data_IF_724227024503
#
_entry.id   IF_724227024503
#
_cell.length_a   1.000
_cell.length_b   1.000
_cell.length_c   1.000
_cell.angle_alpha   90.00
_cell.angle_beta   90.00
_cell.angle_gamma   90.00
#
_symmetry.space_group_name_H-M   'P 1'
#
loop_
_entity.id
_entity.type
_entity.pdbx_description
1 polymer ?
#
# COMPACT_ATOMS: atom_id res chain seq x y z
N UNK A 1 -25.14 13.10 15.13
CA UNK A 1 -24.89 12.09 13.83
C UNK A 1 -27.06 12.15 13.26
N UNK A 2 -26.56 12.49 11.83
CA UNK A 2 -27.50 12.29 11.51
C UNK A 2 -28.27 10.80 10.87
N UNK A 3 -29.60 10.74 9.90
CA UNK A 3 -29.80 9.27 9.80
C UNK A 3 -29.51 8.95 8.13
N UNK A 4 -29.50 7.78 7.31
CA UNK A 4 -29.15 7.36 6.65
C UNK A 4 -30.11 8.12 5.47
N UNK A 5 -31.66 8.36 5.74
CA UNK A 5 -32.20 9.82 5.25
C UNK A 5 -31.92 10.79 5.19
N UNK A 6 -31.47 11.50 6.11
CA UNK A 6 -30.87 12.76 6.74
C UNK A 6 -29.78 12.62 7.08
N UNK A 7 -28.05 12.30 6.46
CA UNK A 7 -27.31 12.52 7.22
C UNK A 7 -27.03 14.02 7.33
N UNK A 8 -26.61 14.39 8.89
CA UNK A 8 -26.00 15.92 9.17
C UNK A 8 -24.45 15.85 9.75
N UNK A 9 -24.19 17.29 8.85
CA UNK A 9 -22.79 17.61 9.04
C UNK A 9 -22.79 19.02 10.33
N UNK A 10 -21.70 19.21 10.95
CA UNK A 10 -21.49 20.81 11.37
C UNK A 10 -21.24 21.51 10.20
N UNK A 11 -21.08 22.83 10.12
CA UNK A 11 -20.78 24.37 9.23
C UNK A 11 -19.40 23.65 8.51
N UNK A 12 -18.50 22.75 9.36
CA UNK A 12 -17.22 22.98 9.08
C UNK A 12 -16.49 23.85 9.35
N UNK A 13 -15.07 23.46 9.51
CA UNK A 13 -13.97 24.25 9.91
C UNK A 13 -12.64 23.87 8.84
N UNK A 14 -12.20 25.01 9.49
CA UNK A 14 -10.27 25.11 8.68
C UNK A 14 -9.71 24.12 9.95
N UNK A 15 -9.33 23.24 9.56
CA UNK A 15 -7.94 22.52 10.33
C UNK A 15 -6.65 23.71 10.75
N UNK A 16 -6.02 24.13 11.45
CA UNK A 16 -5.37 25.11 12.01
C UNK A 16 -4.11 24.45 12.76
N UNK A 17 -2.52 24.93 12.12
CA UNK A 17 -1.59 24.47 12.34
C UNK A 17 -0.66 25.55 13.47
N UNK A 18 0.07 25.04 14.57
CA UNK A 18 1.33 26.01 14.89
C UNK A 18 0.60 26.23 16.57
N UNK A 19 1.81 26.89 17.41
CA UNK A 19 1.42 26.63 18.75
C UNK A 19 0.29 27.58 19.56
N UNK A 20 -0.35 27.06 21.09
CA UNK A 20 -1.74 27.80 21.06
C UNK A 20 -1.40 29.48 21.03
N UNK A 21 -2.24 29.88 20.76
CA UNK A 21 -2.48 31.18 20.43
C UNK A 21 -2.22 31.92 18.90
N UNK A 22 -1.43 31.14 18.23
CA UNK A 22 -0.83 31.12 17.34
C UNK A 22 -0.92 30.52 16.10
N UNK A 23 -2.05 29.57 15.94
CA UNK A 23 -2.74 28.65 15.09
C UNK A 23 -2.71 29.91 13.73
N UNK A 24 -2.77 29.07 12.55
CA UNK A 24 -3.18 29.51 11.40
C UNK A 24 -3.52 28.58 10.32
N UNK A 25 -4.76 28.65 9.33
CA UNK A 25 -5.14 27.62 8.98
C UNK A 25 -4.08 27.05 7.97
N UNK A 26 -4.37 25.60 8.19
CA UNK A 26 -3.63 24.51 7.11
C UNK A 26 -3.58 24.98 5.76
N UNK A 27 -2.16 25.39 5.32
CA UNK A 27 -2.27 25.49 3.82
C UNK A 27 -0.77 25.07 3.17
N UNK A 28 -1.21 24.17 2.73
CA UNK A 28 0.10 23.75 1.87
C UNK A 28 -0.03 24.38 0.50
N UNK A 29 1.04 24.21 -0.51
CA UNK A 29 1.31 24.85 -1.87
C UNK A 29 -0.16 25.31 -2.13
N UNK A 30 -0.55 23.97 -3.00
CA UNK A 30 -2.12 24.33 -4.18
C UNK A 30 -2.87 22.57 -3.93
N UNK A 31 -3.53 22.82 -4.18
CA UNK A 31 -4.42 21.17 -4.52
C UNK A 31 -4.51 20.20 -3.65
N UNK A 32 -4.70 20.50 -2.14
CA UNK A 32 -4.14 19.83 -1.20
C UNK A 32 -5.57 18.16 -1.38
N UNK A 33 -4.75 17.20 -0.62
CA UNK A 33 -5.83 15.99 -0.85
C UNK A 33 -5.40 15.26 0.32
N UNK A 34 -5.86 15.76 1.24
CA UNK A 34 -5.61 15.36 2.55
C UNK A 34 -6.32 13.76 2.75
N UNK A 35 -5.37 12.91 3.54
CA UNK A 35 -5.34 11.31 4.21
C UNK A 35 -5.50 11.30 5.71
N UNK A 36 -6.82 10.80 6.18
CA UNK A 36 -6.14 10.87 7.77
C UNK A 36 -6.65 9.74 8.43
N UNK A 37 -5.27 9.32 8.87
CA UNK A 37 -4.37 8.04 9.44
C UNK A 37 -3.81 8.22 10.80
N UNK A 38 -3.56 7.51 11.50
CA UNK A 38 -3.19 7.44 12.73
C UNK A 38 -1.10 7.43 12.32
N UNK A 39 -0.94 8.32 12.13
CA UNK A 39 0.61 7.94 11.22
C UNK A 39 1.41 7.65 11.86
N UNK A 40 1.83 7.84 13.43
CA UNK A 40 2.72 8.12 14.53
C UNK A 40 2.15 6.13 15.22
N UNK A 41 0.92 5.51 15.32
CA UNK A 41 -0.07 4.59 15.94
C UNK A 41 0.02 5.07 17.50
N UNK A 42 -0.43 6.35 17.61
CA UNK A 42 -0.77 6.64 19.07
C UNK A 42 -2.16 6.71 19.47
N UNK A 43 -3.07 6.55 18.19
CA UNK A 43 -4.33 6.48 18.67
C UNK A 43 -5.08 7.47 17.99
N UNK A 44 -4.79 8.13 17.65
CA UNK A 44 -5.04 9.90 17.15
C UNK A 44 -5.18 9.40 15.68
N UNK A 45 -6.12 10.28 15.34
CA UNK A 45 -5.91 10.91 13.61
C UNK A 45 -4.98 12.02 13.37
N UNK A 46 -4.02 11.95 12.81
CA UNK A 46 -3.59 12.25 12.11
C UNK A 46 -3.69 12.72 10.48
N UNK A 47 -3.23 13.66 10.08
CA UNK A 47 -3.09 14.36 8.41
C UNK A 47 -2.18 14.24 7.86
N UNK A 48 -2.13 13.22 6.78
CA UNK A 48 -0.74 13.05 5.24
C UNK A 48 -1.56 13.89 4.11
N UNK A 49 -0.79 14.94 3.81
CA UNK A 49 -1.62 15.95 2.65
C UNK A 49 -0.51 16.07 1.60
N UNK A 50 -1.34 15.86 -0.01
CA UNK A 50 -0.35 15.91 -0.82
C UNK A 50 -0.76 17.14 -1.07
N UNK A 51 0.09 17.57 -2.31
CA UNK A 51 0.02 18.84 -2.79
C UNK A 51 0.73 18.83 -4.52
N UNK A 52 0.15 20.08 -4.81
CA UNK A 52 0.47 20.34 -6.70
C UNK A 52 1.95 20.05 -6.72
N UNK A 53 2.73 21.00 -5.66
CA UNK A 53 4.05 20.79 -6.02
C UNK A 53 4.72 19.68 -5.91
N UNK A 54 3.95 18.71 -5.37
CA UNK A 54 4.67 17.19 -5.16
C UNK A 54 5.21 17.19 -3.75
N UNK A 55 5.11 17.86 -2.88
CA UNK A 55 5.40 17.54 -1.34
C UNK A 55 4.12 16.57 -1.01
N UNK A 56 4.33 15.88 0.22
CA UNK A 56 3.72 15.18 0.87
C UNK A 56 3.66 16.09 2.53
N UNK A 57 3.19 16.97 2.81
CA UNK A 57 3.03 17.53 4.34
C UNK A 57 2.27 16.49 5.63
N UNK A 58 2.89 16.41 6.58
CA UNK A 58 2.75 15.46 8.00
C UNK A 58 1.93 16.94 9.08
N UNK A 59 1.12 16.45 9.54
CA UNK A 59 0.40 16.99 10.49
C UNK A 59 -0.06 16.17 12.04
N UNK A 60 0.38 16.36 12.70
CA UNK A 60 0.57 15.18 13.87
C UNK A 60 -0.42 15.73 14.92
N UNK A 61 -1.41 14.79 15.48
CA UNK A 61 -2.62 15.55 16.12
C UNK A 61 -2.15 15.14 17.63
N UNK A 62 -2.16 16.40 18.25
CA UNK A 62 -1.40 16.07 19.88
C UNK A 62 -2.82 16.18 20.46
N UNK A 63 -3.75 16.42 20.01
CA UNK A 63 -5.19 16.63 20.58
C UNK A 63 -6.07 15.06 20.93
N UNK A 64 -7.14 15.29 20.66
CA UNK A 64 -7.70 13.70 20.45
C UNK A 64 -8.34 14.33 19.04
N UNK A 65 -9.61 12.75 18.76
CA UNK A 65 -9.90 13.03 17.26
C UNK A 65 -11.37 13.66 17.37
N UNK A 66 -11.70 13.82 18.25
CA UNK A 66 -13.37 15.11 18.68
C UNK A 66 -12.98 16.39 18.79
N UNK A 67 -11.42 16.76 19.11
CA UNK A 67 -10.81 18.08 18.56
C UNK A 67 -9.47 18.10 18.87
N UNK A 68 -9.11 18.22 17.56
CA UNK A 68 -7.34 18.29 17.04
C UNK A 68 -6.92 19.23 17.45
N UNK A 69 -5.49 18.93 17.62
CA UNK A 69 -4.76 19.85 18.12
C UNK A 69 -3.04 19.77 17.64
N UNK A 70 -3.57 20.09 16.27
CA UNK A 70 -2.17 20.12 15.51
C UNK A 70 -1.16 21.42 15.68
N UNK A 71 0.44 21.30 15.79
CA UNK A 71 1.03 21.97 16.45
C UNK A 71 2.46 22.27 15.49
N UNK A 72 2.60 21.25 14.67
CA UNK A 72 3.97 21.03 14.51
C UNK A 72 3.80 20.76 12.51
N UNK A 73 3.95 21.45 11.52
CA UNK A 73 4.26 21.16 10.35
C UNK A 73 5.47 20.51 10.00
N UNK A 74 5.31 19.38 9.33
CA UNK A 74 6.76 18.56 8.84
C UNK A 74 6.22 18.55 7.20
N UNK A 75 7.56 18.12 6.78
CA UNK A 75 7.60 17.38 5.27
C UNK A 75 8.00 15.63 5.52
N UNK A 76 7.60 14.39 4.65
CA UNK A 76 8.14 13.46 4.58
C UNK A 76 9.61 13.92 3.89
N UNK A 77 10.26 12.75 4.38
CA UNK A 77 11.45 12.79 4.00
C UNK A 77 12.33 11.76 3.23
N UNK A 78 12.54 11.82 2.29
CA UNK A 78 13.63 10.79 1.84
C UNK A 78 15.12 11.01 2.03
N UNK A 79 15.76 9.97 2.08
CA UNK A 79 17.53 10.08 2.15
C UNK A 79 17.89 11.42 3.34
N UNK A 80 17.26 12.06 4.44
CA UNK A 80 17.46 13.32 4.94
C UNK A 80 17.16 14.46 4.25
N UNK A 81 16.64 14.08 2.82
CA UNK A 81 16.00 15.14 2.18
C UNK A 81 14.11 15.50 1.83
N UNK A 82 13.69 16.58 1.21
CA UNK A 82 12.29 16.89 0.93
C UNK A 82 11.96 15.66 0.20
N UNK A 83 10.91 14.65 0.33
CA UNK A 83 10.39 13.96 -0.69
C UNK A 83 9.12 14.39 -1.50
N UNK A 84 10.02 15.26 -2.81
CA UNK A 84 9.41 15.59 -4.01
C UNK A 84 9.05 14.23 -4.93
N UNK A 85 7.40 14.15 -5.35
CA UNK A 85 7.14 13.40 -5.83
C UNK A 85 7.41 13.90 -7.68
N UNK A 86 7.80 12.99 -8.33
CA UNK A 86 8.10 13.54 -9.84
C UNK A 86 6.51 13.23 -10.50
N UNK A 87 6.85 14.56 -11.06
CA UNK A 87 5.32 15.27 -12.11
C UNK A 87 4.41 15.59 -11.75
N UNK A 88 4.96 16.47 -9.86
CA UNK A 88 3.62 17.30 -9.61
C UNK A 88 2.61 16.57 -9.03
N UNK A 89 1.62 16.87 -8.02
CA UNK A 89 0.16 16.63 -7.20
C UNK A 89 0.40 15.50 -6.66
N UNK A 90 1.12 15.50 -5.83
CA UNK A 90 1.19 14.24 -4.98
C UNK A 90 -0.22 13.74 -4.51
N UNK A 91 -0.78 12.64 -4.69
CA UNK A 91 -2.37 11.99 -4.13
C UNK A 91 -1.62 10.76 -3.10
N UNK A 92 -0.73 10.89 -1.60
CA UNK A 92 -1.08 9.93 -0.92
C UNK A 92 -1.74 8.73 -0.35
N UNK A 93 -1.38 7.55 -0.40
CA UNK A 93 -2.46 6.72 0.38
C UNK A 93 -1.40 5.66 1.57
N UNK A 94 -1.46 5.93 2.53
CA UNK A 94 -1.12 5.02 3.19
C UNK A 94 -1.31 4.27 4.20
N UNK A 95 -0.65 3.24 4.33
CA UNK A 95 -0.53 1.97 4.74
C UNK A 95 0.60 0.85 4.81
N UNK A 96 0.61 0.13 5.64
CA UNK A 96 1.73 -1.07 5.70
C UNK A 96 1.83 -2.17 4.24
N UNK A 97 2.18 -1.68 3.24
CA UNK A 97 2.24 -2.68 1.85
C UNK A 97 3.55 -3.54 1.47
N UNK A 98 4.56 -3.63 2.74
CA UNK A 98 5.37 -4.66 2.68
C UNK A 98 5.77 -5.68 3.50
N UNK A 99 4.66 -5.71 4.03
CA UNK A 99 4.60 -6.19 5.43
C UNK A 99 4.94 -6.10 6.57
N UNK A 100 6.05 -4.90 6.83
CA UNK A 100 6.89 -4.87 7.65
C UNK A 100 6.68 -4.58 9.36
N UNK A 101 5.43 -3.62 9.15
CA UNK A 101 4.78 -3.09 10.37
C UNK A 101 4.62 -1.53 10.50
N UNK A 102 5.40 -1.25 9.32
CA UNK A 102 5.61 0.18 9.34
C UNK A 102 4.45 0.85 8.05
N UNK A 103 4.31 1.91 8.09
CA UNK A 103 3.57 2.67 7.31
C UNK A 103 4.18 3.39 6.04
N UNK A 104 4.28 2.88 4.25
CA UNK A 104 4.46 2.82 3.89
C UNK A 104 4.23 4.20 2.73
N UNK A 105 4.40 4.57 1.96
CA UNK A 105 3.80 5.39 1.20
C UNK A 105 3.34 4.91 -0.51
N UNK A 106 2.15 5.34 -1.22
CA UNK A 106 2.01 4.69 -2.24
C UNK A 106 1.35 5.74 -3.10
N UNK A 107 1.79 6.29 -3.74
CA UNK A 107 1.68 8.09 -4.23
C UNK A 107 1.10 8.06 -6.02
N UNK A 108 0.16 8.81 -5.90
CA UNK A 108 -0.20 9.16 -7.48
C UNK A 108 0.70 10.64 -7.54
N UNK A 109 0.53 10.83 -8.60
CA UNK A 109 0.87 12.11 -9.47
C UNK A 109 -0.08 12.14 -11.01
N UNK A 110 0.34 13.86 -11.21
CA UNK A 110 -0.33 14.23 -12.14
C UNK A 110 -0.13 13.44 -13.25
N UNK A 111 1.13 12.81 -13.98
CA UNK A 111 1.08 12.00 -15.33
C UNK A 111 0.59 10.90 -15.37
N UNK A 112 -0.11 10.17 -14.31
CA UNK A 112 -0.91 9.20 -14.38
C UNK A 112 0.00 8.24 -13.33
N UNK A 113 1.14 8.76 -13.16
CA UNK A 113 2.38 7.52 -12.31
C UNK A 113 1.95 7.05 -11.07
N UNK A 114 1.78 5.52 -10.57
CA UNK A 114 2.56 5.50 -9.28
C UNK A 114 3.63 5.10 -8.66
N UNK A 115 3.90 5.61 -7.32
CA UNK A 115 4.88 5.68 -6.76
C UNK A 115 5.00 4.59 -5.98
N UNK A 116 6.01 3.69 -5.06
CA UNK A 116 6.02 3.42 -4.26
C UNK A 116 7.00 4.01 -3.09
N UNK A 117 6.64 4.51 -2.02
CA UNK A 117 7.83 4.47 -0.98
C UNK A 117 8.24 3.88 0.37
N UNK A 118 9.18 2.84 0.29
CA UNK A 118 8.84 2.29 2.15
C UNK A 118 9.31 2.73 3.15
N UNK A 119 8.83 2.84 3.93
CA UNK A 119 9.32 3.43 5.23
C UNK A 119 10.58 2.80 6.24
N UNK A 120 11.65 3.34 5.66
CA UNK A 120 13.21 2.34 6.55
C UNK A 120 13.36 2.91 7.76
N UNK A 121 12.50 3.92 8.74
CA UNK A 121 12.79 4.44 9.76
C UNK A 121 11.54 3.50 10.78
N UNK A 122 10.81 4.44 11.64
CA UNK A 122 9.71 4.33 12.39
C UNK A 122 8.35 4.90 11.40
N UNK A 123 7.04 5.16 12.22
CA UNK A 123 5.86 5.26 11.99
C UNK A 123 5.56 7.09 12.89
N UNK A 124 6.36 7.22 13.82
CA UNK A 124 6.33 8.34 14.53
C UNK A 124 7.68 9.17 14.26
N UNK A 125 9.32 8.47 13.57
CA UNK A 125 9.82 9.16 12.61
C UNK A 125 10.67 8.60 11.58
N UNK A 126 9.69 9.04 10.20
CA UNK A 126 9.57 8.11 8.94
C UNK A 126 10.83 8.66 8.13
N UNK A 127 11.14 7.39 7.55
CA UNK A 127 12.44 7.94 6.17
C UNK A 127 11.99 7.03 5.49
N UNK A 128 12.20 8.14 4.11
CA UNK A 128 11.40 6.69 2.96
C UNK A 128 12.82 6.44 1.97
N UNK A 129 12.79 5.34 1.32
CA UNK A 129 13.99 4.83 0.36
C UNK A 129 13.44 5.95 -0.74
N UNK A 130 13.93 5.85 -1.77
CA UNK A 130 14.16 6.24 -3.41
C UNK A 130 12.53 5.81 -3.76
N UNK A 131 11.88 6.55 -4.52
CA UNK A 131 10.60 5.45 -5.12
C UNK A 131 10.90 4.39 -6.03
N UNK A 132 10.35 3.19 -6.09
CA UNK A 132 10.29 2.60 -7.00
C UNK A 132 8.88 3.03 -7.84
N UNK A 133 8.88 2.69 -9.06
CA UNK A 133 7.37 2.88 -9.61
C UNK A 133 6.66 1.38 -9.64
N UNK A 134 5.58 1.27 -9.71
CA UNK A 134 4.82 0.17 -8.84
C UNK A 134 4.58 -0.51 -10.19
N UNK A 135 4.54 -2.02 -10.19
CA UNK A 135 4.66 -2.80 -11.44
C UNK A 135 2.89 -3.46 -10.98
N UNK A 136 2.63 -3.88 -12.10
CA UNK A 136 1.94 -4.97 -12.24
C UNK A 136 2.04 -5.86 -13.31
N UNK A 137 2.19 -7.24 -13.50
CA UNK A 137 2.87 -7.98 -14.59
C UNK A 137 3.76 -7.59 -15.44
N UNK A 138 4.84 -7.75 -14.66
CA UNK A 138 5.61 -6.52 -15.14
C UNK A 138 5.84 -5.49 -15.72
N UNK A 139 5.13 -4.60 -15.74
CA UNK A 139 4.86 -3.21 -16.43
C UNK A 139 4.66 -2.60 -15.16
N UNK A 140 5.46 -0.85 -15.43
CA UNK A 140 5.26 -0.14 -14.52
C UNK A 140 3.78 0.21 -14.50
N UNK A 141 3.32 0.95 -14.02
CA UNK A 141 1.96 1.35 -13.46
C UNK A 141 2.17 2.95 -13.98
N UNK A 142 2.24 3.10 -15.48
CA UNK A 142 1.96 4.62 -15.77
C UNK A 142 0.89 4.69 -17.44
N UNK A 143 -0.01 5.34 -16.37
CA UNK A 143 -1.33 5.35 -16.99
C UNK A 143 -1.56 6.20 -18.61
N UNK A 144 0.07 6.17 -19.33
CA UNK A 144 0.21 6.98 -20.78
C UNK A 144 -1.02 7.67 -20.90
N UNK A 145 -0.72 9.42 -21.01
CA UNK A 145 -1.56 10.04 -21.77
C UNK A 145 -2.78 10.50 -20.40
N UNK A 146 -2.95 9.58 -19.85
CA UNK A 146 -4.10 9.81 -18.36
C UNK A 146 -3.55 9.94 -17.50
N UNK A 147 -4.06 11.54 -17.49
CA UNK A 147 -3.19 12.33 -16.14
C UNK A 147 -3.99 12.15 -14.35
N UNK A 148 -3.50 12.39 -13.59
CA UNK A 148 -4.17 12.24 -12.26
C UNK A 148 -4.26 11.16 -11.64
N UNK A 149 -3.48 10.24 -11.21
CA UNK A 149 -3.42 8.65 -10.37
C UNK A 149 -4.05 8.87 -9.28
N UNK A 150 -4.87 7.98 -8.73
CA UNK A 150 -5.21 8.51 -7.24
C UNK A 150 -5.64 6.71 -6.72
N UNK A 151 -4.51 6.81 -6.18
CA UNK A 151 -4.68 5.32 -5.42
C UNK A 151 -5.62 5.85 -4.46
N UNK A 152 -5.98 4.03 -3.76
CA UNK A 152 -6.85 3.95 -2.43
C UNK A 152 -6.44 2.29 -2.47
N UNK A 153 -6.31 2.12 -1.20
CA UNK A 153 -5.54 0.53 -0.40
C UNK A 153 -6.89 0.05 0.49
N UNK A 154 -7.22 -1.04 -0.48
CA UNK A 154 -7.82 -2.16 0.34
C UNK A 154 -7.45 -3.28 0.02
N UNK A 155 -7.57 -4.62 1.18
CA UNK A 155 -7.74 -6.00 0.81
C UNK A 155 -9.46 -6.12 -0.48
N UNK A 156 -9.40 -6.11 -1.65
CA UNK A 156 -10.35 -6.23 -2.33
C UNK A 156 -11.16 -7.53 -2.09
N UNK A 157 -10.49 -8.94 -2.24
CA UNK A 157 -10.69 -9.96 -2.33
C UNK A 157 -10.55 -10.97 -0.95
N UNK A 158 -10.39 -10.12 -0.14
CA UNK A 158 -10.43 -11.18 1.62
C UNK A 158 -8.92 -11.58 1.80
N UNK A 159 -8.36 -11.94 0.24
CA UNK A 159 -7.07 -12.34 0.90
C UNK A 159 -5.96 -12.15 1.58
N UNK A 160 -6.36 -11.13 2.67
CA UNK A 160 -5.08 -10.86 3.79
C UNK A 160 -3.74 -9.56 2.59
N UNK A 161 -4.09 -9.36 1.39
CA UNK A 161 -3.18 -8.66 0.64
C UNK A 161 -3.46 -6.84 0.36
N UNK A 162 -2.99 -6.19 0.18
CA UNK A 162 -3.25 -5.04 0.23
C UNK A 162 -3.44 -4.81 -1.55
N UNK A 163 -4.94 -4.67 -1.90
CA UNK A 163 -4.95 -4.18 -3.13
C UNK A 163 -5.16 -3.00 -3.63
N UNK A 164 -4.92 -2.47 -4.48
CA UNK A 164 -4.87 -1.14 -4.92
C UNK A 164 -5.92 -0.77 -6.62
N UNK A 165 -6.70 0.38 -5.82
CA UNK A 165 -7.87 1.04 -6.83
C UNK A 165 -6.98 2.05 -6.86
N UNK A 166 -7.12 2.35 -8.24
CA UNK A 166 -6.57 3.24 -9.23
C UNK A 166 -7.23 4.30 -9.91
N UNK A 167 -7.98 5.45 -9.71
CA UNK A 167 -8.84 6.40 -10.31
C UNK A 167 -7.78 7.24 -11.21
N UNK A 168 -8.48 7.62 -12.20
CA UNK A 168 -7.70 8.60 -12.73
C UNK A 168 -8.39 9.81 -14.02
N UNK A 169 -8.07 10.68 -14.52
CA UNK A 169 -8.42 11.52 -15.07
C UNK A 169 -9.10 11.64 -16.58
N UNK A 170 -9.43 10.20 -17.00
CA UNK A 170 -9.93 9.69 -17.81
C UNK A 170 -11.50 9.09 -16.99
N UNK A 171 -11.81 9.64 -15.76
CA UNK A 171 -12.88 9.17 -15.30
C UNK A 171 -12.84 7.40 -15.19
N UNK A 172 -11.91 6.35 -15.07
CA UNK A 172 -12.29 5.26 -15.12
C UNK A 172 -11.29 5.12 -13.55
N UNK A 173 -11.61 3.65 -12.76
CA UNK A 173 -11.10 3.07 -11.85
C UNK A 173 -10.78 1.89 -12.51
N UNK A 174 -9.48 1.19 -11.83
CA UNK A 174 -8.59 0.54 -12.14
C UNK A 174 -8.55 -0.48 -11.06
N UNK A 175 -8.53 -1.93 -10.91
CA UNK A 175 -8.01 -3.06 -9.92
C UNK A 175 -6.91 -3.20 -9.87
N UNK A 176 -5.81 -3.48 -9.36
CA UNK A 176 -4.95 -3.73 -9.45
C UNK A 176 -5.03 -4.93 -7.97
N UNK A 177 -4.45 -6.34 -8.00
CA UNK A 177 -4.59 -6.97 -6.86
C UNK A 177 -3.49 -7.53 -6.87
N UNK A 178 -3.01 -7.40 -5.54
CA UNK A 178 -1.92 -8.11 -4.74
C UNK A 178 -1.73 -9.77 -4.77
N UNK A 179 -0.82 -10.29 -5.13
CA UNK A 179 -1.00 -11.81 -4.81
C UNK A 179 0.22 -12.80 -4.42
N UNK A 180 0.07 -13.61 -3.20
CA UNK A 180 1.01 -14.11 -2.94
C UNK A 180 2.26 -14.41 -4.11
N UNK A 181 3.47 -14.86 -3.30
CA UNK A 181 4.81 -15.21 -4.28
C UNK A 181 4.54 -16.92 -4.81
N UNK A 182 4.65 -17.09 -5.87
CA UNK A 182 4.61 -18.44 -6.24
C UNK A 182 5.96 -18.91 -5.30
N UNK A 183 5.92 -20.08 -5.01
CA UNK A 183 6.30 -20.92 -3.43
C UNK A 183 5.96 -20.51 -2.26
N UNK A 184 4.93 -19.33 -2.39
CA UNK A 184 4.71 -18.89 -0.61
C UNK A 184 3.12 -19.46 -0.55
N UNK A 185 3.36 -20.98 0.45
CA UNK A 185 2.11 -22.06 0.23
C UNK A 185 1.69 -22.18 1.57
N UNK A 186 2.80 -21.14 2.61
CA UNK A 186 1.58 -20.85 3.96
C UNK A 186 0.72 -19.37 4.11
N UNK A 187 1.12 -18.75 2.89
CA UNK A 187 0.96 -17.41 2.82
C UNK A 187 0.91 -16.27 3.60
N UNK A 188 2.47 -16.54 4.08
CA UNK A 188 2.91 -15.90 5.30
C UNK A 188 3.24 -14.53 4.23
N UNK A 189 3.62 -14.16 3.15
CA UNK A 189 4.08 -13.03 2.61
C UNK A 189 5.41 -13.21 2.41
N UNK A 190 5.83 -14.73 2.47
CA UNK A 190 7.40 -14.69 2.86
C UNK A 190 7.55 -16.07 2.26
N UNK A 191 8.41 -16.30 0.56
CA UNK A 191 9.06 -17.83 0.70
C UNK A 191 10.22 -18.04 1.45
N UNK A 192 10.06 -19.21 1.92
CA UNK A 192 10.94 -19.44 2.80
C UNK A 192 10.69 -20.85 3.26
N UNK A 193 11.50 -21.62 4.14
CA UNK A 193 11.54 -23.10 4.63
C UNK A 193 10.13 -23.67 5.31
N UNK A 194 9.39 -22.72 6.18
CA UNK A 194 7.81 -22.48 6.67
C UNK A 194 7.03 -23.12 5.27
N UNK A 195 7.13 -23.01 3.58
CA UNK A 195 6.42 -22.86 2.96
C UNK A 195 6.65 -24.69 2.53
N UNK A 196 7.56 -25.31 3.06
CA UNK A 196 7.86 -26.74 2.55
C UNK A 196 6.52 -27.68 2.91
N UNK A 197 6.35 -28.14 3.81
CA UNK A 197 5.36 -28.91 4.51
C UNK A 197 3.87 -28.38 3.87
N UNK A 198 3.71 -27.62 3.33
CA UNK A 198 2.60 -26.69 3.07
C UNK A 198 2.49 -26.89 1.58
N UNK A 199 3.73 -26.90 0.50
CA UNK A 199 3.94 -27.38 -0.67
C UNK A 199 3.70 -28.96 -0.84
N UNK A 200 4.56 -29.62 -0.12
CA UNK A 200 4.25 -31.44 0.13
C UNK A 200 2.88 -30.85 0.12
N UNK A 201 2.36 -30.80 1.02
CA UNK A 201 0.56 -31.35 0.74
C UNK A 201 -0.05 -31.07 -0.18
N UNK A 202 0.13 -29.79 -1.00
CA UNK A 202 -0.12 -29.00 -2.55
C UNK A 202 0.46 -29.81 -3.09
N UNK A 203 1.60 -30.76 -3.40
CA UNK A 203 1.34 -31.16 -4.57
C UNK A 203 1.34 -32.38 -4.31
N UNK A 204 0.95 -33.43 -3.27
CA UNK A 204 0.17 -34.32 -3.18
C UNK A 204 -1.74 -34.25 -2.97
N UNK A 205 -2.15 -33.52 -2.82
CA UNK A 205 -3.56 -33.03 -2.90
C UNK A 205 -3.91 -32.65 -4.45
N UNK A 206 -2.93 -31.90 -5.18
CA UNK A 206 -3.14 -31.97 -6.32
C UNK A 206 -4.33 -33.29 -7.47
N UNK A 207 -5.12 -32.21 -8.36
CA UNK A 207 -4.79 -31.03 -8.76
C UNK A 207 -6.02 -30.67 -8.10
N UNK A 208 -6.52 -31.29 -7.18
CA UNK A 208 -8.08 -30.64 -6.29
C UNK A 208 -7.69 -29.82 -4.89
N UNK A 209 -6.50 -30.24 -4.53
CA UNK A 209 -5.62 -29.26 -3.70
C UNK A 209 -6.82 -29.42 -2.06
N UNK A 210 -7.53 -30.47 -1.67
CA UNK A 210 -8.98 -30.42 -1.14
C UNK A 210 -8.03 -29.96 0.98
N UNK A 211 -6.79 -31.25 0.75
CA UNK A 211 -6.39 -31.18 1.91
C UNK A 211 -5.52 -29.83 2.19
N UNK A 212 -4.76 -29.37 1.26
CA UNK A 212 -3.65 -28.25 0.99
C UNK A 212 -4.99 -27.12 1.68
N UNK A 213 -5.97 -26.56 0.78
CA UNK A 213 -6.95 -25.62 0.75
C UNK A 213 -7.91 -25.48 2.35
N UNK A 214 -7.87 -27.04 2.78
CA UNK A 214 -8.36 -26.78 3.97
C UNK A 214 -7.66 -26.91 5.39
N UNK A 215 -6.42 -26.25 5.32
CA UNK A 215 -5.36 -26.40 5.84
C UNK A 215 -4.96 -24.85 5.65
N UNK A 216 -4.82 -24.42 4.83
CA UNK A 216 -4.07 -23.15 4.23
C UNK A 216 -5.79 -22.56 3.39
N UNK A 217 -6.67 -21.88 3.78
CA UNK A 217 -7.92 -21.70 2.91
C UNK A 217 -8.20 -20.03 2.66
N UNK A 218 -6.65 -19.09 2.94
CA UNK A 218 -6.53 -17.76 2.11
C UNK A 218 -5.54 -18.12 1.15
N UNK A 219 -4.94 -19.75 1.17
CA UNK A 219 -4.07 -19.67 -0.45
C UNK A 219 -4.90 -19.77 -1.74
N UNK A 220 -3.97 -20.06 -2.87
CA UNK A 220 -4.35 -20.69 -3.75
C UNK A 220 -3.46 -21.58 -3.96
N UNK A 221 -3.96 -23.28 -4.30
CA UNK A 221 -2.97 -23.93 -4.34
C UNK A 221 -1.94 -23.83 -5.81
N UNK A 222 -2.33 -23.19 -6.77
CA UNK A 222 -1.63 -23.06 -7.65
C UNK A 222 0.06 -22.07 -7.19
N UNK A 223 -0.38 -21.69 -5.85
CA UNK A 223 1.32 -21.38 -5.57
C UNK A 223 2.13 -22.26 -5.63
N UNK A 224 1.96 -23.40 -5.64
CA UNK A 224 2.65 -24.98 -6.22
C UNK A 224 3.58 -25.14 -7.46
N UNK A 225 2.87 -24.79 -8.44
CA UNK A 225 3.03 -24.59 -9.53
C UNK A 225 4.49 -23.73 -9.96
N UNK A 226 5.51 -24.04 -9.24
CA UNK A 226 6.71 -23.07 -9.08
C UNK A 226 7.67 -23.21 -10.83
N UNK A 227 7.06 -24.39 -11.38
CA UNK A 227 7.42 -23.87 -13.05
C UNK A 227 6.93 -23.16 -13.93
N UNK A 228 5.80 -22.70 -13.22
CA UNK A 228 4.38 -22.05 -14.54
C UNK A 228 3.61 -22.84 -15.32
N UNK A 229 3.71 -24.12 -15.54
CA UNK A 229 3.59 -25.05 -16.76
C UNK A 229 1.97 -24.97 -16.23
N UNK A 230 1.33 -24.78 -15.77
CA UNK A 230 -0.25 -25.03 -15.53
C UNK A 230 -0.37 -26.53 -14.75
N UNK A 231 0.52 -26.95 -14.11
CA UNK A 231 0.06 -28.35 -13.52
C UNK A 231 1.12 -28.56 -11.95
N UNK A 232 0.26 -28.54 -11.02
CA UNK A 232 1.04 -28.78 -9.88
C UNK A 232 1.86 -30.40 -9.79
N UNK A 233 2.59 -30.52 -9.64
CA UNK A 233 3.34 -31.98 -10.12
C UNK A 233 5.00 -32.16 -9.50
N UNK A 234 5.53 -33.82 -9.98
CA UNK A 234 7.10 -33.51 -9.43
C UNK A 234 8.12 -32.51 -9.86
N UNK A 235 7.65 -31.92 -10.98
CA UNK A 235 8.60 -30.94 -11.73
C UNK A 235 8.35 -29.70 -11.00
N UNK A 236 7.78 -29.71 -10.29
CA UNK A 236 7.81 -28.26 -9.07
C UNK A 236 9.08 -28.18 -7.80
N UNK A 237 9.38 -29.27 -7.56
CA UNK A 237 10.46 -29.79 -6.36
C UNK A 237 11.28 -28.69 -6.96
N UNK A 238 12.45 -28.57 -7.76
CA UNK A 238 13.60 -27.94 -8.17
C UNK A 238 13.34 -26.50 -8.27
N UNK A 239 12.28 -26.04 -9.22
CA UNK A 239 11.86 -24.68 -8.81
C UNK A 239 11.62 -24.02 -7.46
N UNK A 240 10.75 -25.08 -6.73
CA UNK A 240 10.41 -24.39 -5.57
C UNK A 240 11.66 -24.60 -4.88
N UNK A 241 12.33 -24.83 -4.46
CA UNK A 241 13.97 -25.48 -4.56
C UNK A 241 14.70 -23.86 -4.69
N UNK A 242 14.49 -23.59 -6.13
CA UNK A 242 15.04 -22.36 -6.46
C UNK A 242 13.94 -21.09 -5.65
N UNK A 243 13.15 -21.16 -5.60
CA UNK A 243 12.33 -19.75 -5.16
C UNK A 243 13.23 -19.87 -3.38
N UNK A 244 13.01 -20.93 -2.43
CA UNK A 244 13.36 -20.92 -1.25
C UNK A 244 15.31 -20.62 -1.02
N UNK A 245 15.79 -20.49 -1.73
CA UNK A 245 17.14 -19.90 -2.16
C UNK A 245 17.47 -18.72 -2.54
N UNK A 246 16.07 -18.00 -2.95
CA UNK A 246 16.07 -16.51 -3.49
C UNK A 246 16.88 -16.12 -4.52
N UNK A 247 16.76 -17.70 -5.48
CA UNK A 247 17.19 -17.86 -7.17
C UNK A 247 15.64 -16.72 -8.07
N UNK A 248 15.76 -16.21 -8.88
CA UNK A 248 14.77 -15.95 -9.53
C UNK A 248 13.88 -16.55 -9.70
N UNK A 249 12.82 -16.31 -8.72
CA UNK A 249 11.31 -16.83 -9.36
C UNK A 249 11.07 -16.60 -10.66
N UNK A 250 10.71 -17.95 -11.17
CA UNK A 250 9.94 -17.38 -12.51
C UNK A 250 9.05 -16.78 -12.59
N UNK A 251 8.31 -16.03 -13.31
CA UNK A 251 7.36 -14.61 -13.24
C UNK A 251 6.36 -15.58 -13.89
N UNK A 252 5.37 -16.40 -13.14
CA UNK A 252 3.96 -16.85 -13.63
C UNK A 252 3.32 -15.62 -13.58
N UNK A 253 2.73 -15.35 -15.05
CA UNK A 253 1.58 -14.27 -15.49
C UNK A 253 0.65 -14.52 -14.98
#
# INVERSE_FOLDING_TARGET
VGSDEAPAFDGGAYLQVGQPGEKVDIRVAARATPSAVDWNNDGRKDLVVGSYDGSIYIYLNEGTDSAPDFRTESQAQMGGTLLMVPGSRSSPEVADLDGDGKKDLLVGNHAGQLFFFSNTGTDADPSFTTYIMVRSAGLVIDLEDVPRSRPAVCDWNDDGLPDVLLGSGDGKVRLYRNHYAVGDLNCDAAVNVFDIDAFVLALTSAPEFGAYLAAYPQCEGMLADTNCDGQVNVFDIDPFVDCLVGAASPSCP
#
